data_IF_987953539695
#
_entry.id   IF_987953539695
#
_cell.length_a   1.000
_cell.length_b   1.000
_cell.length_c   1.000
_cell.angle_alpha   90.00
_cell.angle_beta   90.00
_cell.angle_gamma   90.00
#
_symmetry.space_group_name_H-M   'P 1'
#
loop_
_entity.id
_entity.type
_entity.pdbx_description
1 polymer ?
#
# COMPACT_ATOMS: atom_id res chain seq x y z
N UNK A 1 -25.91 28.98 2.02
CA UNK A 1 -25.84 27.54 1.92
C UNK A 1 -24.43 26.78 2.94
N UNK A 2 -24.67 26.20 4.13
CA UNK A 2 -22.99 25.17 3.89
C UNK A 2 -22.56 24.22 3.23
N UNK A 3 -21.69 24.59 2.32
CA UNK A 3 -21.07 23.16 1.44
C UNK A 3 -21.02 22.18 2.94
N UNK A 4 -22.27 20.95 2.70
CA UNK A 4 -21.68 19.68 3.57
C UNK A 4 -20.54 19.16 2.90
N UNK A 5 -19.03 19.42 3.50
CA UNK A 5 -18.14 19.00 3.63
C UNK A 5 -18.37 17.53 2.87
N UNK A 6 -17.63 17.30 1.50
CA UNK A 6 -18.43 16.51 1.21
C UNK A 6 -16.60 14.77 1.94
N UNK A 7 -16.97 14.28 2.48
CA UNK A 7 -15.93 13.54 3.26
C UNK A 7 -15.61 12.85 2.39
N UNK A 8 -13.96 13.04 1.92
CA UNK A 8 -13.18 12.31 1.04
C UNK A 8 -13.09 10.75 1.14
N UNK A 9 -13.72 10.44 0.28
CA UNK A 9 -13.32 8.17 0.36
C UNK A 9 -11.98 7.86 0.82
N UNK A 10 -10.89 8.23 -0.41
CA UNK A 10 -9.63 7.49 -0.17
C UNK A 10 -8.53 8.71 0.59
N UNK A 11 -7.83 7.73 1.57
CA UNK A 11 -6.54 8.38 1.71
C UNK A 11 -5.33 7.58 0.71
N UNK A 12 -4.49 8.16 0.17
CA UNK A 12 -3.40 7.60 -1.04
C UNK A 12 -2.11 7.87 0.36
N UNK A 13 -1.56 6.99 1.16
CA UNK A 13 -0.86 7.02 1.77
C UNK A 13 0.69 6.42 1.16
N UNK A 14 1.65 7.70 1.85
CA UNK A 14 3.15 7.42 1.53
C UNK A 14 3.99 7.29 2.49
N UNK A 15 4.65 6.49 2.61
CA UNK A 15 6.04 6.19 4.06
C UNK A 15 7.04 6.67 2.97
N UNK A 16 7.61 7.32 3.44
CA UNK A 16 8.77 7.96 2.71
C UNK A 16 10.77 8.16 4.08
N UNK A 17 11.35 7.83 3.37
CA UNK A 17 13.00 7.89 4.29
C UNK A 17 13.93 8.02 3.45
N UNK A 18 14.31 9.42 3.64
CA UNK A 18 15.36 9.80 2.48
C UNK A 18 14.94 9.97 1.29
N UNK A 19 13.45 10.83 0.61
CA UNK A 19 13.28 10.54 -0.62
C UNK A 19 12.70 11.76 -1.48
N UNK A 20 13.85 12.88 -1.01
CA UNK A 20 13.82 14.25 -1.69
C UNK A 20 14.20 13.88 -3.00
N UNK A 21 15.13 13.00 -3.47
CA UNK A 21 14.86 12.75 -4.97
C UNK A 21 13.92 12.33 -5.82
N UNK A 22 13.23 11.73 -5.20
CA UNK A 22 11.88 10.69 -6.07
C UNK A 22 10.38 10.68 -5.69
N UNK A 23 10.67 11.47 -4.39
CA UNK A 23 9.39 11.92 -4.27
C UNK A 23 8.19 12.88 -5.03
N UNK A 24 8.75 13.51 -5.90
CA UNK A 24 8.33 14.51 -6.57
C UNK A 24 7.32 13.99 -7.83
N UNK A 25 7.81 12.55 -8.34
CA UNK A 25 7.44 11.86 -8.73
C UNK A 25 5.55 11.14 -8.69
N UNK A 26 5.80 10.50 -7.20
CA UNK A 26 4.46 10.36 -6.83
C UNK A 26 3.56 11.39 -6.74
N UNK A 27 4.11 13.20 -6.07
CA UNK A 27 3.78 14.73 -6.43
C UNK A 27 3.22 14.93 -7.21
N UNK A 28 3.85 14.56 -8.13
CA UNK A 28 3.28 15.39 -9.65
C UNK A 28 1.86 14.65 -10.08
N UNK A 29 2.66 12.53 -10.06
CA UNK A 29 1.50 12.33 -10.99
C UNK A 29 0.13 12.04 -9.44
N UNK A 30 -0.37 13.00 -8.41
CA UNK A 30 -1.20 13.34 -8.05
C UNK A 30 -1.92 14.40 -8.20
N UNK A 31 -0.74 15.33 -8.43
CA UNK A 31 -1.12 16.74 -9.01
C UNK A 31 -2.35 16.32 -10.52
N UNK A 32 -1.60 15.34 -11.22
CA UNK A 32 -2.21 15.28 -12.47
C UNK A 32 -3.63 14.43 -12.56
N UNK A 33 -4.25 13.68 -10.83
CA UNK A 33 -4.99 13.22 -11.17
C UNK A 33 -6.44 13.78 -11.76
N UNK A 34 -7.49 13.15 -12.14
CA UNK A 34 -8.67 13.56 -12.75
C UNK A 34 -9.96 13.79 -11.91
N UNK A 35 -10.10 12.98 -10.98
CA UNK A 35 -10.58 12.62 -9.64
C UNK A 35 -9.40 13.96 -8.58
N UNK A 36 -9.39 15.02 -7.54
CA UNK A 36 -9.13 14.80 -6.27
C UNK A 36 -9.97 14.70 -5.24
N UNK A 37 -10.93 13.46 -5.04
CA UNK A 37 -11.39 13.23 -4.09
C UNK A 37 -10.77 12.36 -3.56
N UNK A 38 -9.48 12.86 -2.44
CA UNK A 38 -9.09 12.31 -2.23
C UNK A 38 -7.92 13.19 -1.02
N UNK A 39 -7.35 12.32 -0.11
CA UNK A 39 -6.21 13.34 1.00
C UNK A 39 -4.86 12.58 0.53
N UNK A 40 -4.18 13.32 0.62
CA UNK A 40 -2.24 12.42 0.36
C UNK A 40 -1.38 12.34 1.92
N UNK A 41 -1.43 11.80 2.56
CA UNK A 41 -0.53 11.07 3.81
C UNK A 41 0.57 10.90 3.55
N UNK A 42 1.84 12.31 3.99
CA UNK A 42 2.93 11.78 4.24
C UNK A 42 3.59 11.40 5.38
N UNK A 43 4.03 9.85 5.42
CA UNK A 43 4.68 9.62 6.57
C UNK A 43 6.32 9.61 6.54
N UNK A 44 7.16 10.58 7.09
CA UNK A 44 8.11 10.45 7.05
C UNK A 44 8.41 9.62 8.15
N UNK A 45 9.70 8.91 7.47
CA UNK A 45 10.03 7.51 8.60
C UNK A 45 11.41 8.19 8.90
N UNK A 46 11.77 9.54 9.46
CA UNK A 46 13.33 10.12 10.20
C UNK A 46 13.65 10.46 9.05
N UNK A 47 13.39 10.84 7.63
CA UNK A 47 14.66 11.87 7.24
C UNK A 47 15.88 12.59 7.50
N UNK A 48 16.83 13.06 6.68
CA UNK A 48 17.70 13.56 7.53
C UNK A 48 18.02 14.68 5.89
N UNK A 49 17.53 14.30 4.91
CA UNK A 49 17.49 14.98 3.68
C UNK A 49 16.60 16.18 3.72
N UNK A 50 16.53 17.00 2.20
CA UNK A 50 15.74 17.86 2.09
C UNK A 50 14.27 16.98 1.98
N UNK A 51 13.87 15.93 1.98
CA UNK A 51 12.30 15.55 1.90
C UNK A 51 10.73 16.22 2.88
N UNK A 52 11.73 16.82 4.11
CA UNK A 52 10.92 17.71 5.13
C UNK A 52 11.02 19.02 3.89
N UNK A 53 12.01 19.50 3.45
CA UNK A 53 11.73 21.23 3.05
C UNK A 53 10.93 20.83 1.41
N UNK A 54 11.46 20.13 1.04
CA UNK A 54 10.17 19.48 0.24
C UNK A 54 8.97 19.72 -0.15
N UNK A 55 8.17 18.84 0.60
CA UNK A 55 6.89 18.67 1.37
C UNK A 55 6.74 19.84 1.66
N UNK A 56 7.00 20.53 2.76
CA UNK A 56 6.68 22.17 3.26
C UNK A 56 6.62 23.29 2.40
N UNK A 57 7.48 22.80 0.88
CA UNK A 57 6.91 23.69 -0.19
C UNK A 57 5.87 23.17 -1.30
N UNK A 58 5.40 22.33 -1.23
CA UNK A 58 4.04 21.81 -1.18
C UNK A 58 2.79 21.97 -0.80
N UNK A 59 2.89 21.65 0.80
CA UNK A 59 1.82 22.49 1.45
C UNK A 59 1.48 23.91 1.48
N UNK A 60 2.18 24.71 0.82
CA UNK A 60 2.03 26.02 0.63
C UNK A 60 1.12 26.38 -0.86
N UNK A 61 1.00 25.11 -1.63
CA UNK A 61 0.66 25.18 -2.97
C UNK A 61 -0.91 25.28 -2.99
N UNK A 62 -1.77 25.61 -3.66
CA UNK A 62 -2.98 25.07 -4.05
C UNK A 62 -2.61 23.83 -4.89
N UNK A 63 -3.32 22.01 -4.01
CA UNK A 63 -3.06 21.33 -4.78
C UNK A 63 -4.25 20.43 -5.11
N UNK A 64 -5.22 21.08 -5.14
CA UNK A 64 -6.85 20.67 -5.37
C UNK A 64 -7.26 19.82 -4.24
N UNK A 65 -6.29 19.21 -3.56
CA UNK A 65 -6.42 18.02 -2.19
C UNK A 65 -5.55 18.53 -1.33
N UNK A 66 -5.89 18.00 -0.12
CA UNK A 66 -5.51 17.85 0.98
C UNK A 66 -4.10 17.17 1.14
N UNK A 67 -2.96 17.90 1.84
CA UNK A 67 -1.97 17.23 1.80
C UNK A 67 -1.61 16.89 3.48
N UNK A 68 -1.11 15.96 3.97
CA UNK A 68 -0.89 15.65 5.22
C UNK A 68 0.39 15.07 5.55
N UNK A 69 0.97 15.58 6.48
CA UNK A 69 2.60 15.58 6.63
C UNK A 69 3.08 14.94 8.20
N UNK A 70 2.99 13.91 8.01
CA UNK A 70 3.79 13.74 9.65
C UNK A 70 4.67 12.75 9.80
N UNK A 71 6.15 13.40 10.53
CA UNK A 71 7.32 12.91 10.93
C UNK A 71 7.03 11.94 12.19
N UNK A 72 8.08 11.04 12.01
CA UNK A 72 7.84 10.11 13.34
C UNK A 72 9.54 9.77 13.24
N UNK A 73 10.51 9.22 14.49
CA UNK A 73 11.73 8.86 14.28
C UNK A 73 11.66 6.93 13.49
N UNK A 74 12.55 7.15 12.91
CA UNK A 74 12.97 6.08 11.79
C UNK A 74 12.83 4.60 12.66
N UNK A 75 11.59 4.02 11.92
CA UNK A 75 11.44 2.65 12.15
C UNK A 75 11.29 1.64 11.95
N UNK A 76 11.27 1.77 10.32
CA UNK A 76 11.45 1.32 8.98
C UNK A 76 9.85 1.20 8.57
N UNK A 77 9.54 1.07 7.21
CA UNK A 77 8.22 0.83 6.80
C UNK A 77 7.30 0.50 7.32
N UNK A 78 7.21 -0.73 8.16
CA UNK A 78 5.90 -1.12 8.74
C UNK A 78 5.49 -0.43 9.57
N UNK A 79 6.77 0.51 10.50
CA UNK A 79 6.30 1.31 11.48
C UNK A 79 5.02 2.61 11.24
N UNK A 80 5.91 3.21 10.04
CA UNK A 80 4.94 4.19 9.37
C UNK A 80 3.76 3.42 8.87
N UNK A 81 3.60 2.56 8.12
CA UNK A 81 2.69 1.90 7.96
C UNK A 81 1.46 1.43 9.31
N UNK A 82 1.73 1.45 10.38
CA UNK A 82 1.20 1.63 11.43
C UNK A 82 0.67 3.08 11.90
N UNK A 83 1.79 3.72 11.80
CA UNK A 83 1.46 5.50 11.88
C UNK A 83 -0.12 5.90 11.32
N UNK A 84 0.40 5.62 9.73
CA UNK A 84 -0.37 5.84 8.72
C UNK A 84 -2.08 5.26 8.90
N UNK A 85 -1.72 3.92 9.39
CA UNK A 85 -3.36 3.43 9.74
C UNK A 85 -4.03 3.84 10.97
N UNK A 86 -3.20 4.51 11.79
CA UNK A 86 -3.62 5.24 12.91
C UNK A 86 -4.25 6.46 12.23
N UNK A 87 -3.63 7.46 11.85
CA UNK A 87 -3.93 8.65 11.11
C UNK A 87 -5.51 8.34 10.20
N UNK A 88 -5.05 7.41 9.60
CA UNK A 88 -6.41 7.54 8.06
C UNK A 88 -7.84 8.02 9.04
N UNK A 89 -8.52 8.35 8.49
CA UNK A 89 -10.13 8.61 8.96
C UNK A 89 -10.90 8.73 7.80
N UNK A 90 -10.23 8.40 6.50
CA UNK A 90 -11.33 7.86 5.29
C UNK A 90 -11.38 6.17 5.14
N UNK A 91 -13.01 6.15 4.17
CA UNK A 91 -13.05 4.42 4.32
C UNK A 91 -12.22 4.13 3.71
N UNK A 92 -11.26 4.21 2.30
CA UNK A 92 -10.41 3.36 1.67
C UNK A 92 -9.29 4.38 2.12
N UNK A 93 -8.03 3.35 2.33
CA UNK A 93 -6.34 3.56 1.96
C UNK A 93 -5.81 2.93 0.76
N UNK A 94 -4.63 3.35 0.12
CA UNK A 94 -3.91 2.79 -0.52
C UNK A 94 -2.35 3.50 0.06
N UNK A 95 -1.54 2.56 -0.17
CA UNK A 95 -0.08 3.42 -0.41
C UNK A 95 0.63 3.21 -1.52
N UNK A 96 1.22 4.70 -1.85
CA UNK A 96 2.08 4.30 -2.99
C UNK A 96 3.23 5.00 -2.55
N UNK A 97 4.33 3.92 -2.89
CA UNK A 97 5.69 4.06 -2.76
C UNK A 97 5.90 5.38 -3.02
N UNK A 98 7.20 5.93 -2.39
CA UNK A 98 7.74 7.13 -2.75
C UNK A 98 8.58 7.60 -3.50
N UNK A 99 8.82 6.56 -4.69
CA UNK A 99 9.79 6.29 -6.10
C UNK A 99 8.44 5.82 -7.08
N UNK A 100 7.03 5.50 -6.89
CA UNK A 100 6.13 5.05 -7.67
C UNK A 100 5.56 6.48 -8.04
N UNK A 101 4.64 6.31 -9.25
CA UNK A 101 3.31 6.94 -9.40
C UNK A 101 2.04 6.65 -10.08
N UNK A 102 1.35 6.84 -9.58
CA UNK A 102 -0.15 6.45 -10.09
C UNK A 102 -0.46 7.47 -11.66
N UNK A 103 -1.19 6.71 -12.58
CA UNK A 103 -1.26 6.68 -14.06
C UNK A 103 -2.85 8.25 -13.32
N UNK A 104 -3.37 8.92 -14.54
CA UNK A 104 -4.19 10.22 -14.51
C UNK A 104 -5.41 9.83 -13.56
N UNK A 105 -5.71 8.78 -14.14
CA UNK A 105 -7.43 8.21 -14.10
C UNK A 105 -7.58 7.35 -12.62
N UNK A 106 -5.93 7.03 -12.19
CA UNK A 106 -6.22 6.04 -11.08
C UNK A 106 -7.17 6.07 -9.46
N UNK A 107 -7.54 7.51 -9.21
CA UNK A 107 -8.15 7.32 -8.28
C UNK A 107 -9.51 7.82 -8.57
N UNK A 108 -9.85 8.27 -10.27
CA UNK A 108 -11.15 8.09 -10.31
C UNK A 108 -11.54 6.58 -10.25
N UNK A 109 -10.79 5.75 -10.72
CA UNK A 109 -11.36 3.81 -11.42
C UNK A 109 -11.61 3.90 -9.66
N UNK A 110 -10.50 3.93 -9.16
CA UNK A 110 -10.67 3.49 -7.46
C UNK A 110 -11.93 3.74 -6.97
N UNK A 111 -12.12 5.15 -7.12
CA UNK A 111 -13.50 5.79 -6.49
C UNK A 111 -14.97 5.29 -7.11
N UNK A 112 -14.97 4.99 -8.21
CA UNK A 112 -16.18 4.87 -9.09
C UNK A 112 -16.14 3.35 -9.16
N UNK A 113 -14.76 2.29 -8.71
CA UNK A 113 -15.40 0.95 -8.62
C UNK A 113 -15.78 0.66 -7.29
N UNK A 114 -15.17 1.30 -6.87
CA UNK A 114 -15.69 1.06 -5.10
C UNK A 114 -17.07 1.55 -4.83
N UNK A 115 -17.45 2.74 -5.72
CA UNK A 115 -18.61 2.87 -5.41
C UNK A 115 -19.59 2.63 -6.38
N UNK A 116 -19.89 1.57 -6.94
CA UNK A 116 -20.27 0.52 -7.89
C UNK A 116 -20.67 -0.45 -7.09
N UNK A 117 -19.51 -0.90 -6.89
CA UNK A 117 -19.62 -2.68 -6.62
C UNK A 117 -18.53 -2.76 -4.59
N UNK A 118 -18.38 -1.95 -4.13
CA UNK A 118 -17.92 -2.31 -2.80
C UNK A 118 -19.28 -2.37 -1.83
N UNK A 119 -18.83 -3.24 -0.79
CA UNK A 119 -19.40 -3.05 0.59
C UNK A 119 -18.47 -3.52 1.39
N UNK A 120 -19.51 -3.97 2.63
CA UNK A 120 -18.41 -4.52 4.07
C UNK A 120 -18.33 -6.11 3.50
N UNK A 121 -18.78 -6.17 2.48
CA UNK A 121 -18.24 -7.95 2.36
C UNK A 121 -16.93 -8.39 1.69
N UNK A 122 -16.59 -6.91 1.34
CA UNK A 122 -14.75 -7.22 0.47
C UNK A 122 -14.00 -6.61 1.59
N UNK A 123 -12.90 -6.97 1.48
CA UNK A 123 -11.74 -5.85 2.21
C UNK A 123 -10.72 -4.60 1.05
N UNK A 124 -11.67 -4.45 0.24
CA UNK A 124 -11.30 -3.33 -0.33
C UNK A 124 -11.16 -4.16 -2.08
N UNK A 125 -10.05 -3.14 -2.84
CA UNK A 125 -10.00 -4.03 -3.99
C UNK A 125 -8.03 -4.15 -4.40
N UNK A 126 -8.01 -5.07 -5.59
CA UNK A 126 -6.99 -5.45 -6.28
C UNK A 126 -6.49 -4.88 -7.33
N UNK A 127 -5.77 -4.40 -7.97
CA UNK A 127 -5.84 -3.90 -9.03
C UNK A 127 -4.56 -3.98 -9.46
N UNK A 128 -3.71 -3.59 -10.56
CA UNK A 128 -2.72 -3.67 -11.79
C UNK A 128 -1.63 -2.93 -10.99
N UNK A 129 -0.27 -3.44 -11.00
CA UNK A 129 0.73 -2.77 -11.12
C UNK A 129 1.39 -2.43 -12.41
N UNK A 130 2.24 -1.64 -13.02
CA UNK A 130 3.10 -1.54 -14.01
C UNK A 130 4.35 -1.65 -13.98
N UNK A 131 5.02 -1.30 -15.13
CA UNK A 131 6.59 -0.74 -15.06
C UNK A 131 6.16 0.67 -15.53
N UNK A 132 7.16 1.80 -15.90
CA UNK A 132 7.10 3.22 -16.11
C UNK A 132 6.55 3.08 -17.80
N UNK A 133 6.81 2.16 -18.32
CA UNK A 133 6.41 1.93 -19.72
C UNK A 133 5.31 1.13 -19.99
N UNK A 134 4.54 1.51 -18.94
CA UNK A 134 3.19 0.81 -19.05
C UNK A 134 3.27 -1.11 -18.71
N UNK A 135 4.45 -2.06 -19.01
CA UNK A 135 4.16 -3.22 -18.76
C UNK A 135 3.69 -3.56 -17.63
N UNK A 136 2.62 -4.36 -17.84
CA UNK A 136 2.09 -5.01 -16.74
C UNK A 136 3.11 -5.66 -15.57
N UNK A 137 3.28 -6.05 -14.12
CA UNK A 137 4.35 -6.39 -13.88
C UNK A 137 3.37 -7.69 -13.35
N UNK A 138 4.00 -8.70 -13.50
CA UNK A 138 3.48 -10.08 -13.94
C UNK A 138 2.44 -10.81 -14.34
N UNK A 139 1.60 -11.15 -13.66
CA UNK A 139 0.05 -11.59 -14.69
C UNK A 139 -1.31 -11.25 -13.94
N UNK A 140 -2.27 -10.80 -15.16
CA UNK A 140 -3.30 -9.83 -14.67
C UNK A 140 -3.75 -10.83 -14.23
N UNK A 141 -4.72 -10.42 -13.31
CA UNK A 141 -6.28 -10.72 -12.50
C UNK A 141 -7.21 -11.60 -12.98
N UNK A 142 -7.37 -12.31 -12.24
CA UNK A 142 -8.57 -13.59 -13.32
C UNK A 142 -9.96 -12.47 -13.63
N UNK A 143 -10.31 -13.07 -15.15
CA UNK A 143 -11.34 -12.63 -15.58
C UNK A 143 -12.61 -12.91 -15.09
N UNK A 144 -12.77 -14.64 -14.65
CA UNK A 144 -13.72 -15.17 -14.51
C UNK A 144 -14.48 -14.77 -13.15
N UNK A 145 -13.58 -14.39 -12.38
CA UNK A 145 -13.78 -13.91 -10.93
C UNK A 145 -13.94 -12.63 -10.49
N UNK A 146 -15.26 -12.58 -9.70
CA UNK A 146 -15.52 -11.00 -9.25
C UNK A 146 -14.48 -10.48 -7.75
N UNK A 147 -13.93 -11.19 -7.06
CA UNK A 147 -13.36 -11.08 -5.96
C UNK A 147 -12.07 -12.42 -5.76
N UNK A 148 -10.82 -12.08 -4.73
CA UNK A 148 -9.83 -12.81 -4.92
C UNK A 148 -9.27 -12.95 -3.52
N UNK A 149 -8.32 -13.29 -2.68
CA UNK A 149 -7.67 -13.27 -1.57
C UNK A 149 -6.12 -13.25 -2.33
N UNK A 150 -6.08 -12.18 -1.77
CA UNK A 150 -4.18 -12.13 -2.08
C UNK A 150 -3.51 -13.29 -1.94
N UNK A 151 -3.26 -14.01 -1.14
CA UNK A 151 -2.98 -15.80 -0.78
C UNK A 151 -3.26 -16.36 -1.62
N UNK A 152 -4.56 -16.40 -2.29
CA UNK A 152 -5.26 -17.39 -3.45
C UNK A 152 -4.95 -17.05 -4.97
N UNK A 153 -4.69 -15.67 -4.94
CA UNK A 153 -4.28 -15.41 -6.21
C UNK A 153 -2.37 -15.57 -6.46
N UNK A 154 -1.74 -15.67 -5.27
CA UNK A 154 -0.47 -15.95 -5.21
C UNK A 154 -0.51 -17.70 -5.52
N UNK A 155 -0.93 -18.73 -4.91
CA UNK A 155 -1.17 -19.62 -4.35
C UNK A 155 -1.77 -20.73 -6.44
N UNK A 156 -2.44 -19.53 -6.52
CA UNK A 156 -3.30 -20.01 -7.99
C UNK A 156 -2.28 -19.66 -9.37
N UNK A 157 -1.12 -19.29 -9.15
CA UNK A 157 -0.12 -19.08 -9.57
C UNK A 157 0.30 -17.50 -10.31
N UNK A 158 -0.41 -16.73 -9.57
CA UNK A 158 -0.59 -15.44 -9.80
C UNK A 158 1.31 -14.75 -9.83
N UNK A 159 1.25 -13.79 -9.88
CA UNK A 159 2.90 -13.13 -10.19
C UNK A 159 3.59 -11.72 -10.38
N UNK A 160 3.71 -11.52 -9.48
CA UNK A 160 4.26 -9.52 -10.00
C UNK A 160 3.59 -8.98 -8.75
N UNK A 161 3.77 -7.88 -8.40
CA UNK A 161 2.91 -7.13 -7.23
C UNK A 161 1.87 -6.40 -7.62
N UNK A 162 0.91 -6.31 -6.81
CA UNK A 162 -0.52 -5.89 -7.33
C UNK A 162 -0.75 -4.77 -6.85
N UNK A 163 -1.26 -3.64 -6.60
CA UNK A 163 -1.79 -2.49 -6.11
C UNK A 163 -3.25 -2.83 -5.33
N UNK A 164 -2.82 -2.42 -3.90
CA UNK A 164 -3.83 -2.97 -2.78
C UNK A 164 -4.52 -1.38 -1.82
N UNK A 165 -5.80 -1.41 -2.51
CA UNK A 165 -6.41 -0.60 -1.93
C UNK A 165 -7.65 -1.42 -0.59
N UNK A 166 -7.04 -1.12 0.21
CA UNK A 166 -8.11 -1.77 1.66
C UNK A 166 -9.06 -0.79 2.14
N UNK A 167 -9.72 -0.91 2.99
CA UNK A 167 -10.54 -0.28 3.83
C UNK A 167 -9.94 -0.26 5.17
N UNK A 168 -10.41 1.00 5.29
CA UNK A 168 -9.08 1.40 7.01
C UNK A 168 -9.86 1.07 8.02
N UNK A 169 -11.25 0.34 8.33
CA UNK A 169 -11.59 0.16 9.15
C UNK A 169 -10.75 -1.56 9.47
N UNK A 170 -10.56 -2.18 8.57
CA UNK A 170 -10.12 -3.57 8.46
C UNK A 170 -8.60 -3.48 8.94
N UNK A 171 -7.74 -2.27 8.26
CA UNK A 171 -6.30 -2.03 8.61
C UNK A 171 -6.44 -1.68 9.93
N UNK A 172 -7.36 -0.60 10.98
CA UNK A 172 -6.84 -0.51 12.53
C UNK A 172 -7.68 -1.99 13.25
N UNK A 173 -8.58 -2.74 12.20
CA UNK A 173 -9.12 -3.92 13.50
C UNK A 173 -7.97 -4.94 13.50
N UNK A 174 -7.38 -5.48 12.58
CA UNK A 174 -6.24 -6.13 12.48
C UNK A 174 -4.91 -5.66 13.71
N UNK A 175 -4.02 -6.36 14.54
CA UNK A 175 -3.01 -6.16 15.21
C UNK A 175 -1.90 -5.12 14.15
N UNK A 176 -1.63 -4.45 15.16
CA UNK A 176 -0.15 -3.21 14.67
C UNK A 176 1.07 -4.04 14.25
N UNK A 177 1.23 -3.88 12.73
CA UNK A 177 3.02 -4.65 13.00
C UNK A 177 3.74 -4.69 14.42
N UNK A 178 4.56 -5.61 14.88
CA UNK A 178 5.03 -5.81 15.91
C UNK A 178 6.62 -5.39 15.14
N UNK A 179 7.05 -4.24 16.65
CA UNK A 179 8.59 -4.06 16.33
C UNK A 179 9.52 -4.38 17.26
N UNK A 180 10.23 -5.00 16.71
CA UNK A 180 11.59 -5.92 17.54
C UNK A 180 12.77 -4.79 17.21
N UNK A 181 13.54 -4.49 18.69
CA UNK A 181 14.47 -3.63 19.19
C UNK A 181 15.50 -3.86 18.09
N UNK A 182 15.81 -2.92 17.21
CA UNK A 182 17.36 -3.37 16.58
C UNK A 182 16.86 -3.42 15.10
N UNK A 183 15.84 -3.80 15.02
CA UNK A 183 15.55 -4.51 13.28
C UNK A 183 14.04 -3.08 12.87
N UNK A 184 14.46 -3.21 11.65
CA UNK A 184 13.63 -1.82 10.73
C UNK A 184 12.63 -2.76 9.57
N UNK A 185 12.54 -4.39 9.68
CA UNK A 185 11.68 -4.85 8.86
C UNK A 185 10.45 -5.96 9.28
N UNK A 186 9.10 -5.67 8.88
CA UNK A 186 8.88 -6.63 9.41
C UNK A 186 7.79 -6.73 8.01
N UNK A 187 7.56 -7.56 7.32
CA UNK A 187 7.00 -8.21 6.12
C UNK A 187 5.08 -6.99 6.42
N UNK A 188 4.82 -6.29 4.98
CA UNK A 188 3.65 -6.17 4.91
C UNK A 188 2.52 -6.84 4.77
N UNK A 189 3.16 -8.23 4.40
CA UNK A 189 1.86 -9.76 3.95
C UNK A 189 1.16 -9.85 5.39
N UNK A 190 1.73 -9.43 6.49
CA UNK A 190 1.08 -9.91 7.88
C UNK A 190 -0.30 -9.40 7.97
N UNK A 191 -0.72 -8.10 7.66
CA UNK A 191 -1.81 -7.51 7.61
C UNK A 191 -2.81 -8.28 6.75
N UNK A 192 -2.11 -8.27 5.54
CA UNK A 192 -2.69 -8.77 4.12
C UNK A 192 -3.37 -10.31 4.82
N UNK A 193 -2.34 -11.22 4.84
CA UNK A 193 -2.87 -12.69 5.32
C UNK A 193 -3.67 -12.36 6.25
N UNK A 194 -4.02 -11.76 7.70
CA UNK A 194 -5.09 -11.88 8.16
C UNK A 194 -6.36 -11.40 7.25
N UNK A 195 -6.66 -10.49 6.93
CA UNK A 195 -7.32 -9.99 6.49
C UNK A 195 -8.18 -11.42 5.03
N UNK A 196 -7.60 -11.65 4.34
CA UNK A 196 -7.55 -12.66 3.91
C UNK A 196 -8.38 -14.15 4.41
N UNK A 197 -8.33 -14.18 5.81
CA UNK A 197 -8.77 -15.08 6.68
C UNK A 197 -10.54 -15.01 6.51
N UNK A 198 -10.96 -13.36 6.30
CA UNK A 198 -12.59 -13.26 6.35
C UNK A 198 -12.88 -12.75 5.26
N UNK A 199 -12.32 -12.20 4.12
CA UNK A 199 -12.44 -11.03 3.77
C UNK A 199 -11.66 -11.18 1.76
N UNK A 200 -12.45 -11.05 1.19
CA UNK A 200 -11.35 -11.21 -0.41
C UNK A 200 -11.72 -9.46 -1.27
N UNK A 201 -10.63 -9.16 -1.99
CA UNK A 201 -10.85 -8.27 -2.23
C UNK A 201 -11.46 -8.21 -3.68
N UNK A 202 -12.00 -7.42 -3.86
CA UNK A 202 -12.60 -7.06 -5.64
C UNK A 202 -11.58 -6.48 -6.48
N UNK A 203 -11.69 -7.39 -7.68
CA UNK A 203 -10.76 -7.11 -8.43
C UNK A 203 -11.11 -6.26 -9.95
N UNK A 204 -10.15 -5.38 -9.71
CA UNK A 204 -10.05 -4.19 -10.91
C UNK A 204 -8.77 -4.81 -11.82
N UNK A 205 -9.08 -5.20 -12.99
CA UNK A 205 -8.17 -5.33 -13.93
C UNK A 205 -7.36 -4.30 -14.69
N UNK A 206 -7.25 -2.90 -14.23
CA UNK A 206 -6.60 -2.06 -14.57
C UNK A 206 -5.28 -1.40 -13.42
N UNK A 207 -4.86 -1.20 -14.61
CA UNK A 207 -2.89 -0.02 -13.97
C UNK A 207 -3.73 1.09 -12.87
N UNK A 208 -3.14 0.44 -11.52
CA UNK A 208 -3.69 1.85 -10.70
C UNK A 208 -2.20 2.00 -10.15
N UNK A 209 -0.96 1.96 -10.28
CA UNK A 209 0.40 1.96 -10.35
C UNK A 209 1.07 1.94 -11.01
N UNK A 210 2.42 2.84 -10.96
CA UNK A 210 3.63 2.40 -11.96
C UNK A 210 4.63 2.29 -11.06
N UNK A 211 5.35 1.67 -10.98
CA UNK A 211 6.23 0.99 -10.26
C UNK A 211 7.70 0.72 -10.82
N UNK A 212 9.03 1.62 -10.38
CA UNK A 212 10.30 1.35 -10.56
C UNK A 212 10.97 1.00 -9.75
N UNK A 213 11.84 -0.08 -9.92
CA UNK A 213 12.61 -1.11 -9.04
C UNK A 213 14.08 -0.46 -8.93
N UNK A 214 14.15 0.13 -7.99
CA UNK A 214 15.44 1.07 -7.41
C UNK A 214 16.60 0.01 -7.20
N UNK A 215 17.62 0.41 -7.47
CA UNK A 215 18.73 -0.88 -7.56
C UNK A 215 18.86 -1.05 -5.74
N UNK A 216 18.70 0.82 -4.97
CA UNK A 216 18.62 0.41 -3.77
C UNK A 216 17.46 0.51 -2.62
N UNK A 217 17.15 -0.08 -3.29
CA UNK A 217 15.48 -0.51 -3.13
C UNK A 217 15.44 -2.41 -2.60
N UNK A 218 14.46 -2.31 -1.16
CA UNK A 218 14.42 -3.58 -0.05
C UNK A 218 14.41 -4.97 -0.67
N UNK A 219 13.55 -5.16 -2.35
CA UNK A 219 13.37 -6.21 -3.17
C UNK A 219 14.99 -6.40 -3.66
N UNK A 220 15.99 -5.50 -4.09
CA UNK A 220 17.12 -5.79 -4.35
C UNK A 220 17.80 -6.58 -3.46
N UNK A 221 17.98 -5.82 -2.04
CA UNK A 221 18.59 -5.89 -0.92
C UNK A 221 17.86 -7.46 -0.20
N UNK A 222 17.76 -8.13 -0.12
CA UNK A 222 16.49 -9.02 0.48
C UNK A 222 17.58 -9.83 1.19
N UNK A 223 18.71 -10.27 0.57
CA UNK A 223 19.58 -11.29 1.74
C UNK A 223 20.39 -10.10 2.70
N UNK A 224 20.63 -9.10 2.67
CA UNK A 224 20.54 -8.29 3.91
C UNK A 224 19.66 -7.84 5.06
N UNK A 225 18.65 -8.16 4.30
CA UNK A 225 17.40 -7.88 5.55
C UNK A 225 17.11 -8.65 6.05
N UNK A 226 17.21 -9.99 5.55
CA UNK A 226 17.69 -11.36 6.41
C UNK A 226 18.17 -11.23 7.50
N UNK A 227 19.67 -10.74 7.17
CA UNK A 227 20.96 -11.01 8.24
C UNK A 227 20.48 -9.45 9.11
N UNK A 228 19.80 -8.71 8.95
CA UNK A 228 19.88 -7.40 9.77
C UNK A 228 18.37 -7.13 10.84
N UNK A 229 17.48 -8.56 10.16
CA UNK A 229 15.85 -8.51 10.55
C UNK A 229 15.67 -9.66 10.99
N UNK A 230 16.10 -10.61 11.98
CA UNK A 230 15.65 -12.10 12.19
C UNK A 230 14.80 -12.38 12.32
N UNK A 231 14.22 -11.40 13.66
CA UNK A 231 13.50 -11.74 14.61
C UNK A 231 11.79 -10.91 13.51
N UNK A 232 11.93 -9.85 12.95
CA UNK A 232 10.67 -9.93 11.66
C UNK A 232 10.70 -10.87 11.17
N UNK A 233 11.68 -11.30 10.24
CA UNK A 233 11.83 -12.89 9.29
C UNK A 233 10.85 -14.27 9.96
N UNK A 234 11.27 -13.97 11.10
CA UNK A 234 11.04 -15.68 12.19
C UNK A 234 9.37 -14.98 12.55
N UNK A 235 9.17 -13.78 12.85
CA UNK A 235 8.03 -13.35 13.14
C UNK A 235 6.84 -13.91 11.60
N UNK A 236 6.85 -13.56 10.80
CA UNK A 236 6.34 -13.57 9.62
C UNK A 236 6.42 -15.11 9.18
N UNK A 237 7.83 -15.71 9.13
CA UNK A 237 7.28 -17.19 8.90
C UNK A 237 6.26 -18.20 10.11
N UNK A 238 5.96 -17.61 11.27
CA UNK A 238 5.35 -18.17 12.47
C UNK A 238 3.94 -17.93 12.03
N UNK A 239 3.69 -16.43 11.19
CA UNK A 239 2.26 -16.16 10.90
C UNK A 239 1.85 -17.27 9.85
N UNK A 240 2.72 -17.28 8.46
CA UNK A 240 2.36 -18.29 7.75
C UNK A 240 1.98 -19.78 8.03
N UNK A 241 3.30 -20.33 8.50
CA UNK A 241 2.93 -21.25 9.28
C UNK A 241 1.37 -21.42 9.79
N UNK A 242 1.02 -20.33 10.91
CA UNK A 242 -0.30 -20.65 11.04
C UNK A 242 -1.80 -20.42 10.38
N UNK A 243 -1.62 -19.09 9.47
CA UNK A 243 -2.57 -18.61 8.42
C UNK A 243 -2.48 -19.33 7.26
N UNK A 244 -1.26 -19.40 6.46
CA UNK A 244 -1.49 -20.00 5.22
C UNK A 244 -2.03 -21.45 5.04
N UNK A 245 -2.78 -21.45 4.41
CA UNK A 245 -3.74 -22.83 3.98
C UNK A 245 -3.40 -23.21 2.63
N UNK A 246 -1.90 -22.82 2.03
CA UNK A 246 -1.52 -23.40 1.05
C UNK A 246 0.20 -24.30 1.71
N UNK A 247 0.50 -23.82 2.53
CA UNK A 247 1.70 -24.44 3.16
C UNK A 247 0.82 -26.19 3.68
N UNK A 248 0.13 -26.08 4.29
CA UNK A 248 -0.90 -26.96 5.07
C UNK A 248 -1.07 -27.90 4.22
N UNK A 249 -1.69 -27.64 3.21
CA UNK A 249 -1.96 -28.79 1.82
C UNK A 249 -0.82 -29.25 1.32
N UNK A 250 0.36 -28.14 1.37
CA UNK A 250 1.54 -29.28 0.32
C UNK A 250 2.28 -30.00 1.63
N UNK A 251 2.44 -29.95 3.01
CA UNK A 251 2.60 -31.13 3.87
C UNK A 251 2.13 -32.44 3.99
N UNK A 252 0.62 -32.26 3.81
CA UNK A 252 -0.08 -33.68 3.38
C UNK A 252 0.63 -34.05 2.41
N UNK A 253 1.56 -33.75 1.67
CA UNK A 253 2.20 -34.47 0.54
C UNK A 253 3.20 -34.97 0.97
N UNK A 254 4.26 -34.76 1.58
CA UNK A 254 5.14 -35.08 2.49
C UNK A 254 5.02 -36.21 3.62
#
# INVERSE_FOLDING_TARGET
MKEENKKVLLTVFTPAYNRAYSLHLCYESLLRQSCKDFLWLIIDDGSTDDTKKLVDEWLKKDNGFEIRYVYKENGGMHTAHNLAYELIDTELNVCIDSDDYVGEEAIEKIVSFWGKCGSEKYAGIIGLDATFDNQIIGKRLPEDMKSITLSRYYANGGQGDKKLVYRTDLMKKYPPYPVFEGEKYVSLGYKYLLCDQEYELLILNEVLCNVEYQLDGSSTNMYRQYLRNPKGFAFIRKVDMQYDKTLKRNRKIL
#
